data_IF_085187213647
#
_entry.id   IF_085187213647
#
_cell.length_a   1.000
_cell.length_b   1.000
_cell.length_c   1.000
_cell.angle_alpha   90.00
_cell.angle_beta   90.00
_cell.angle_gamma   90.00
#
_symmetry.space_group_name_H-M   'P 1'
#
loop_
_entity.id
_entity.type
_entity.pdbx_description
1 polymer ?
#
# COMPACT_ATOMS: atom_id res chain seq x y z
N UNK A 1 -27.54 42.88 14.05
CA UNK A 1 -27.55 42.03 12.30
C UNK A 1 -26.09 41.47 12.55
N UNK A 2 -26.03 40.24 12.25
CA UNK A 2 -24.65 39.52 12.44
C UNK A 2 -24.09 38.91 11.07
N UNK A 3 -23.09 39.29 11.45
CA UNK A 3 -21.87 39.08 9.74
C UNK A 3 -22.09 37.28 9.62
N UNK A 4 -22.09 37.41 8.54
CA UNK A 4 -22.30 35.65 7.56
C UNK A 4 -20.91 35.66 6.79
N UNK A 5 -19.77 34.75 6.88
CA UNK A 5 -19.15 35.03 5.58
C UNK A 5 -18.53 33.42 5.73
N UNK A 6 -19.06 33.07 4.12
CA UNK A 6 -18.40 32.08 3.29
C UNK A 6 -17.53 32.30 2.78
N UNK A 7 -16.24 31.12 3.24
CA UNK A 7 -15.50 31.16 3.01
C UNK A 7 -15.12 30.56 1.11
N UNK A 8 -15.16 31.29 0.01
CA UNK A 8 -14.92 30.90 -1.09
C UNK A 8 -13.71 31.20 -2.16
N UNK A 9 -13.21 30.03 -2.99
CA UNK A 9 -12.58 30.61 -4.37
C UNK A 9 -13.26 31.36 -5.08
N UNK A 10 -12.71 32.30 -5.99
CA UNK A 10 -12.87 33.30 -6.72
C UNK A 10 -13.09 32.31 -7.87
N UNK A 11 -12.47 31.05 -8.49
CA UNK A 11 -12.22 30.68 -9.29
C UNK A 11 -12.88 29.20 -8.87
N UNK A 12 -13.60 29.03 -7.87
CA UNK A 12 -14.23 27.70 -7.64
C UNK A 12 -15.51 28.04 -8.71
N UNK A 13 -15.63 26.39 -8.64
CA UNK A 13 -16.88 26.10 -9.07
C UNK A 13 -17.88 26.43 -8.70
N UNK A 14 -17.79 26.38 -7.12
CA UNK A 14 -18.81 26.43 -6.49
C UNK A 14 -19.06 27.86 -5.97
N UNK A 15 -18.41 28.68 -6.08
CA UNK A 15 -19.04 30.64 -6.14
C UNK A 15 -20.04 30.67 -6.57
N UNK A 16 -20.55 30.60 -7.69
CA UNK A 16 -22.10 30.79 -8.52
C UNK A 16 -22.42 30.36 -7.38
N UNK A 17 -22.94 28.90 -6.91
CA UNK A 17 -23.48 28.41 -5.83
C UNK A 17 -23.57 29.48 -4.26
N UNK A 18 -22.61 29.85 -4.17
CA UNK A 18 -22.09 30.63 -3.15
C UNK A 18 -23.17 31.49 -3.12
N UNK A 19 -22.70 32.43 -4.19
CA UNK A 19 -23.27 33.91 -4.68
C UNK A 19 -24.74 33.61 -4.63
N UNK A 20 -25.49 32.64 -5.45
CA UNK A 20 -27.13 32.31 -5.15
C UNK A 20 -26.84 32.17 -3.60
N UNK A 21 -27.07 31.42 -2.75
CA UNK A 21 -26.77 31.05 -1.16
C UNK A 21 -26.65 32.13 -0.50
N UNK A 22 -25.90 33.48 -0.94
CA UNK A 22 -25.91 34.85 -0.17
C UNK A 22 -27.09 35.62 -0.68
N UNK A 23 -27.40 35.70 -1.72
CA UNK A 23 -28.21 36.85 -2.17
C UNK A 23 -29.74 35.84 -1.15
N UNK A 24 -30.17 34.43 -1.62
CA UNK A 24 -31.57 34.02 -0.94
C UNK A 24 -31.44 34.15 0.36
N UNK A 25 -30.34 33.83 1.29
CA UNK A 25 -30.11 34.15 2.64
C UNK A 25 -30.32 35.53 3.12
N UNK A 26 -29.56 36.38 2.54
CA UNK A 26 -30.09 38.08 2.92
C UNK A 26 -31.30 38.23 2.48
N UNK A 27 -32.11 37.63 1.56
CA UNK A 27 -33.92 38.17 1.51
C UNK A 27 -34.32 37.68 2.60
N UNK A 28 -33.42 36.56 2.66
CA UNK A 28 -34.83 35.33 3.75
C UNK A 28 -34.35 35.61 5.35
N UNK A 29 -33.18 36.20 5.50
CA UNK A 29 -32.89 36.94 7.20
C UNK A 29 -32.83 38.17 7.24
N UNK A 30 -33.08 38.82 6.26
CA UNK A 30 -33.44 40.28 6.20
C UNK A 30 -33.86 41.33 7.71
N UNK A 31 -32.57 41.94 8.01
CA UNK A 31 -32.59 42.57 9.44
C UNK A 31 -32.23 41.62 10.30
N UNK A 32 -31.73 40.20 10.10
CA UNK A 32 -31.24 39.61 11.12
C UNK A 32 -29.44 39.03 11.28
N UNK A 33 -29.28 38.69 9.62
CA UNK A 33 -28.28 38.28 9.56
C UNK A 33 -27.42 38.98 8.05
N UNK A 34 -26.46 39.51 8.19
CA UNK A 34 -25.72 39.62 6.76
C UNK A 34 -25.26 38.59 6.00
N UNK A 35 -25.03 38.10 5.01
CA UNK A 35 -24.43 36.84 4.55
C UNK A 35 -23.51 38.01 3.41
N UNK A 36 -22.22 37.46 2.89
CA UNK A 36 -20.95 37.59 2.55
C UNK A 36 -20.34 36.72 1.71
N UNK A 37 -19.57 37.17 0.97
CA UNK A 37 -18.68 36.20 0.30
C UNK A 37 -16.96 36.67 0.96
N UNK A 38 -16.35 35.83 1.64
CA UNK A 38 -14.86 36.14 1.81
C UNK A 38 -14.00 35.39 0.93
N UNK A 39 -13.57 36.29 -0.18
CA UNK A 39 -12.30 35.87 -0.88
C UNK A 39 -11.44 35.31 -0.75
N UNK A 40 -11.85 33.60 -0.54
CA UNK A 40 -10.59 32.37 0.23
C UNK A 40 -9.21 33.17 -0.40
N UNK A 41 -7.84 33.11 0.63
CA UNK A 41 -6.81 32.96 0.23
C UNK A 41 -6.12 31.78 -0.74
N UNK A 42 -5.52 31.89 -2.05
CA UNK A 42 -5.29 30.93 -2.43
C UNK A 42 -3.84 31.00 -2.89
N UNK A 43 -3.07 30.03 -3.26
CA UNK A 43 -1.57 30.05 -3.17
C UNK A 43 -0.92 31.05 -4.11
N UNK A 44 -1.72 31.52 -4.97
CA UNK A 44 -1.90 32.26 -6.00
C UNK A 44 -1.47 33.91 -5.59
N UNK A 45 -2.63 33.97 -4.58
CA UNK A 45 -2.66 35.27 -4.10
C UNK A 45 -1.52 36.14 -3.41
N UNK A 46 -1.27 37.75 -3.97
CA UNK A 46 -0.15 38.28 -3.94
C UNK A 46 0.58 38.47 -2.42
N UNK A 47 0.00 38.37 -1.12
CA UNK A 47 0.68 38.47 0.24
C UNK A 47 0.70 36.88 1.21
N UNK A 48 0.33 36.03 -0.27
CA UNK A 48 0.43 34.40 0.27
C UNK A 48 1.65 34.04 0.95
N UNK A 49 2.82 34.10 0.20
CA UNK A 49 4.08 33.71 0.61
C UNK A 49 4.92 34.62 2.11
N UNK A 50 4.32 35.84 2.07
CA UNK A 50 4.75 36.60 2.56
C UNK A 50 4.10 36.21 4.27
N UNK A 51 2.42 35.76 4.16
CA UNK A 51 2.12 34.94 5.13
C UNK A 51 2.38 33.65 5.50
N UNK A 52 3.02 32.91 5.11
CA UNK A 52 3.92 31.70 5.13
C UNK A 52 5.28 31.46 5.77
N UNK A 53 5.78 32.80 5.52
CA UNK A 53 6.91 32.89 5.71
C UNK A 53 7.00 33.54 7.66
N UNK A 54 5.86 34.42 7.73
CA UNK A 54 5.45 34.99 8.92
C UNK A 54 4.57 33.82 9.74
N UNK A 55 3.98 32.79 9.40
CA UNK A 55 3.01 32.05 10.25
C UNK A 55 3.15 30.68 10.37
N UNK A 56 3.93 29.96 9.16
CA UNK A 56 4.31 28.95 9.15
C UNK A 56 5.73 28.23 9.70
N UNK A 57 5.70 27.18 10.68
CA UNK A 57 6.86 26.72 11.01
C UNK A 57 6.84 25.48 10.57
N UNK A 58 7.55 24.97 9.24
CA UNK A 58 8.16 22.97 8.94
C UNK A 58 8.66 22.26 10.24
N UNK A 59 9.58 23.20 11.01
CA UNK A 59 10.24 22.09 11.98
C UNK A 59 8.95 22.12 13.44
N UNK A 60 8.50 23.27 13.85
CA UNK A 60 7.04 22.91 14.64
C UNK A 60 6.67 21.95 14.13
N UNK A 61 6.10 21.96 12.76
CA UNK A 61 5.16 21.15 12.34
C UNK A 61 5.58 19.54 12.68
N UNK A 62 6.54 19.43 12.83
CA UNK A 62 6.93 17.97 12.93
C UNK A 62 6.98 17.30 14.47
N UNK A 63 6.41 18.17 15.72
CA UNK A 63 5.78 18.24 17.30
C UNK A 63 4.47 17.81 16.66
N UNK A 64 3.74 18.73 15.50
CA UNK A 64 2.19 19.02 15.89
C UNK A 64 1.20 17.27 15.59
N UNK A 65 -0.35 17.64 16.28
CA UNK A 65 -0.97 17.21 16.43
C UNK A 65 -1.44 15.68 14.86
N UNK A 66 -1.21 17.23 13.70
CA UNK A 66 -1.25 16.74 12.60
C UNK A 66 -0.18 15.35 11.51
N UNK A 67 1.15 15.80 12.14
CA UNK A 67 2.26 14.96 12.13
C UNK A 67 2.17 13.70 12.16
N UNK A 68 1.58 13.38 13.55
CA UNK A 68 1.47 12.11 14.11
C UNK A 68 0.38 11.43 14.23
N UNK A 69 -0.51 12.35 13.67
CA UNK A 69 -2.02 11.27 13.42
C UNK A 69 -1.75 10.22 12.09
N UNK A 70 -3.01 9.39 12.27
CA UNK A 70 -2.77 8.22 11.21
C UNK A 70 -3.07 8.46 10.19
N UNK A 71 -3.06 9.80 9.46
CA UNK A 71 -3.35 10.34 8.10
C UNK A 71 -2.46 10.89 7.03
N UNK A 72 -1.40 11.85 8.13
CA UNK A 72 -0.37 12.50 7.03
C UNK A 72 0.64 12.32 7.92
N UNK A 73 1.73 11.94 6.86
CA UNK A 73 3.09 11.91 6.86
C UNK A 73 3.61 12.71 6.28
N UNK A 74 2.85 13.51 5.98
CA UNK A 74 3.92 14.97 4.86
C UNK A 74 3.55 16.24 5.37
N UNK A 75 3.98 17.81 4.97
CA UNK A 75 3.92 18.96 5.19
C UNK A 75 2.45 19.28 4.54
N UNK A 76 2.01 20.50 5.03
CA UNK A 76 0.91 21.12 4.79
C UNK A 76 0.91 21.67 3.32
N UNK A 77 -0.26 21.23 2.22
CA UNK A 77 -0.08 21.32 1.12
C UNK A 77 -0.12 22.93 0.88
N UNK A 78 0.00 23.64 -0.22
CA UNK A 78 -0.21 24.94 0.06
C UNK A 78 -1.89 25.29 0.09
N UNK A 79 -2.54 24.57 -0.42
CA UNK A 79 -3.93 25.32 -0.40
C UNK A 79 -4.71 25.21 1.23
N UNK A 80 -3.79 24.10 1.71
CA UNK A 80 -4.62 23.77 3.72
C UNK A 80 -3.72 24.94 3.69
N UNK A 81 -2.80 25.84 3.72
CA UNK A 81 -2.24 27.01 4.00
C UNK A 81 -3.04 27.98 3.82
N UNK A 82 -3.65 28.27 2.70
CA UNK A 82 -4.58 29.33 2.19
C UNK A 82 -5.99 29.14 2.77
N UNK A 83 -6.44 27.63 3.04
CA UNK A 83 -7.32 27.71 3.71
C UNK A 83 -7.04 28.23 5.76
N UNK A 84 -6.28 27.49 6.26
CA UNK A 84 -5.86 28.48 7.29
C UNK A 84 -5.77 29.68 7.24
N UNK A 85 -5.50 30.62 6.43
CA UNK A 85 -5.37 31.60 6.49
C UNK A 85 -6.46 32.42 5.86
N UNK A 86 -7.43 31.85 5.09
CA UNK A 86 -8.48 32.52 5.11
C UNK A 86 -9.65 32.97 6.15
N UNK A 87 -9.63 31.39 7.10
CA UNK A 87 -10.23 31.69 8.76
C UNK A 87 -9.27 32.57 9.60
N UNK A 88 -7.82 32.59 9.43
CA UNK A 88 -7.31 33.51 10.60
C UNK A 88 -7.28 35.09 9.86
N UNK A 89 -7.65 35.24 8.49
CA UNK A 89 -8.18 36.29 7.98
C UNK A 89 -9.62 37.22 8.72
N UNK A 90 -10.24 36.27 8.77
CA UNK A 90 -11.88 36.31 9.30
C UNK A 90 -11.90 36.43 10.75
N UNK A 91 -11.17 35.89 11.77
CA UNK A 91 -10.48 35.82 12.76
C UNK A 91 -10.03 37.34 12.92
N UNK A 92 -9.03 38.23 12.56
CA UNK A 92 -8.83 39.39 12.31
C UNK A 92 -9.98 40.44 12.68
N UNK A 93 -10.75 39.66 11.26
CA UNK A 93 -12.15 40.94 11.11
C UNK A 93 -13.06 40.55 12.27
N UNK A 94 -13.02 39.49 12.77
CA UNK A 94 -14.06 39.34 14.05
C UNK A 94 -13.55 40.28 15.50
N UNK A 95 -12.50 40.16 15.22
CA UNK A 95 -11.30 41.00 16.59
C UNK A 95 -11.82 42.72 16.28
N UNK A 96 -11.24 43.19 14.77
CA UNK A 96 -11.72 44.11 14.47
C UNK A 96 -13.22 45.04 14.06
N UNK A 97 -13.51 43.98 14.26
CA UNK A 97 -15.50 44.52 14.12
C UNK A 97 -16.12 44.69 15.74
N UNK A 98 -14.84 43.90 16.63
CA UNK A 98 -15.29 43.42 18.27
C UNK A 98 -17.07 43.48 18.35
N UNK A 99 -18.03 42.22 16.90
CA UNK A 99 -18.69 41.67 16.82
C UNK A 99 -18.83 40.38 16.51
N UNK A 100 -19.65 39.38 17.45
CA UNK A 100 -19.32 37.95 16.44
C UNK A 100 -19.86 37.85 15.31
N UNK A 101 -18.95 36.26 14.52
CA UNK A 101 -19.56 36.31 13.01
C UNK A 101 -19.71 34.93 13.44
N UNK A 102 -20.36 34.59 11.89
CA UNK A 102 -20.47 33.24 11.29
C UNK A 102 -19.53 32.72 10.39
N UNK A 103 -18.39 32.03 10.18
CA UNK A 103 -17.52 31.42 9.33
C UNK A 103 -18.06 29.97 8.87
N UNK A 104 -18.77 30.19 7.30
CA UNK A 104 -18.72 29.34 6.51
C UNK A 104 -17.95 28.86 5.61
N UNK A 105 -17.74 27.51 5.48
CA UNK A 105 -17.33 27.09 4.07
C UNK A 105 -18.00 27.07 2.87
N UNK A 106 -17.84 27.15 1.74
CA UNK A 106 -18.64 26.94 0.49
C UNK A 106 -19.31 26.06 -0.04
N UNK A 107 -19.14 24.84 0.97
CA UNK A 107 -19.85 23.52 0.48
C UNK A 107 -20.54 23.05 1.54
N UNK A 108 -21.24 23.91 2.01
CA UNK A 108 -22.42 24.00 3.28
C UNK A 108 -23.92 24.56 2.27
N UNK A 109 -24.92 23.32 3.39
CA UNK A 109 -26.25 24.18 3.37
C UNK A 109 -26.73 24.28 4.20
N UNK A 110 -27.60 25.18 4.65
CA UNK A 110 -28.42 25.48 5.89
C UNK A 110 -29.81 25.18 6.12
N UNK A 111 -30.00 24.14 7.26
CA UNK A 111 -30.76 24.39 7.70
C UNK A 111 -32.15 24.66 8.20
N UNK A 112 -32.86 24.02 8.68
CA UNK A 112 -34.40 24.77 9.25
C UNK A 112 -34.36 25.63 10.49
N UNK A 113 -32.97 25.51 10.96
CA UNK A 113 -33.02 26.02 12.85
C UNK A 113 -31.36 26.46 12.45
N UNK A 114 -31.05 27.09 11.32
CA UNK A 114 -29.94 27.67 11.27
C UNK A 114 -30.57 29.07 12.52
N UNK A 115 -31.58 29.80 12.37
CA UNK A 115 -30.94 31.73 12.46
C UNK A 115 -31.71 30.64 14.00
N UNK A 116 -32.42 29.97 14.98
CA UNK A 116 -32.38 29.46 16.30
C UNK A 116 -30.90 29.26 16.35
N UNK A 117 -30.47 28.46 16.12
CA UNK A 117 -29.18 28.18 16.70
C UNK A 117 -28.20 29.69 17.01
N UNK A 118 -28.69 30.79 15.71
CA UNK A 118 -27.50 31.58 15.62
C UNK A 118 -28.01 32.62 17.03
N UNK A 119 -29.20 32.92 17.01
CA UNK A 119 -30.00 33.00 18.08
C UNK A 119 -29.58 32.80 19.64
N UNK A 120 -29.48 31.43 19.77
CA UNK A 120 -28.68 30.94 20.89
C UNK A 120 -27.48 30.88 20.94
N UNK A 121 -26.79 30.43 20.35
CA UNK A 121 -25.34 31.01 20.15
C UNK A 121 -25.01 32.77 21.16
N UNK A 122 -25.89 33.59 20.54
CA UNK A 122 -25.88 35.14 21.05
C UNK A 122 -26.17 35.04 22.40
N UNK A 123 -26.96 34.13 22.88
CA UNK A 123 -27.31 34.06 24.46
C UNK A 123 -26.22 33.51 24.84
N UNK A 124 -25.80 32.30 24.50
CA UNK A 124 -24.63 31.65 25.50
C UNK A 124 -23.70 32.23 25.73
N UNK A 125 -22.58 31.75 26.79
CA UNK A 125 -21.32 32.44 27.08
C UNK A 125 -20.01 31.78 26.37
N UNK A 126 -20.45 31.13 25.24
CA UNK A 126 -19.40 30.25 24.55
C UNK A 126 -19.14 31.09 23.91
N UNK A 127 -17.52 30.88 23.65
CA UNK A 127 -16.45 31.58 22.62
C UNK A 127 -16.45 31.55 20.89
N UNK A 128 -16.81 29.51 21.39
CA UNK A 128 -16.76 29.49 19.96
C UNK A 128 -17.49 28.01 19.80
N UNK A 129 -18.72 27.81 18.73
CA UNK A 129 -19.46 26.79 18.53
C UNK A 129 -19.62 26.55 17.13
N UNK A 130 -19.36 25.48 17.12
CA UNK A 130 -19.56 24.47 15.62
C UNK A 130 -21.15 24.42 15.55
N UNK A 131 -21.21 24.74 13.85
CA UNK A 131 -22.61 24.79 13.43
C UNK A 131 -22.98 23.56 12.81
N UNK A 132 -21.65 22.57 12.16
CA UNK A 132 -21.28 21.59 11.75
C UNK A 132 -20.32 20.59 12.41
N UNK A 133 -20.82 19.29 12.54
CA UNK A 133 -19.59 18.34 12.72
C UNK A 133 -19.90 17.02 12.74
N UNK A 134 -18.66 15.93 12.52
CA UNK A 134 -19.50 14.81 12.84
C UNK A 134 -18.04 13.72 13.20
N UNK A 135 -18.25 12.68 13.72
CA UNK A 135 -17.36 11.95 14.55
C UNK A 135 -16.25 11.37 13.35
N UNK A 136 -14.58 11.56 13.82
CA UNK A 136 -13.35 11.32 13.05
C UNK A 136 -13.38 9.84 12.56
N UNK A 137 -13.48 9.31 11.62
CA UNK A 137 -13.21 7.66 11.44
C UNK A 137 -14.53 7.01 11.71
N UNK A 138 -15.85 7.57 11.67
CA UNK A 138 -16.81 6.84 11.48
C UNK A 138 -16.98 6.46 12.95
N UNK A 139 -16.71 7.04 13.95
CA UNK A 139 -16.83 6.99 15.19
C UNK A 139 -18.33 7.08 15.80
N UNK A 140 -19.02 5.97 16.53
CA UNK A 140 -20.14 5.96 17.20
C UNK A 140 -19.79 6.31 18.60
N UNK A 141 -20.69 7.23 19.66
CA UNK A 141 -20.70 7.33 20.71
C UNK A 141 -21.99 7.36 21.45
N UNK A 142 -22.05 7.41 22.63
CA UNK A 142 -23.03 6.67 23.48
C UNK A 142 -24.63 7.61 22.70
N UNK A 143 -24.29 9.01 22.67
CA UNK A 143 -25.82 9.95 22.38
C UNK A 143 -25.80 10.23 20.87
N UNK A 144 -25.02 9.62 19.87
CA UNK A 144 -25.16 9.71 18.54
C UNK A 144 -25.59 10.95 17.87
N UNK A 145 -25.23 12.23 18.73
CA UNK A 145 -25.51 13.29 18.35
C UNK A 145 -25.35 14.36 17.18
N UNK A 146 -24.16 13.34 16.43
CA UNK A 146 -23.29 13.87 15.16
C UNK A 146 -23.59 12.84 14.26
N UNK A 147 -23.92 13.49 13.08
CA UNK A 147 -23.97 12.24 11.57
C UNK A 147 -22.51 11.67 11.62
N UNK A 148 -22.84 10.65 11.04
CA UNK A 148 -21.57 9.31 11.00
C UNK A 148 -21.00 9.95 9.42
N UNK A 149 -19.91 10.18 8.86
CA UNK A 149 -19.14 10.19 7.44
C UNK A 149 -19.03 9.07 7.38
N UNK A 150 -19.79 8.87 6.29
CA UNK A 150 -19.21 7.69 5.23
C UNK A 150 -19.17 8.13 3.92
N UNK A 151 -17.69 7.75 3.66
CA UNK A 151 -17.70 7.85 2.19
C UNK A 151 -17.32 6.98 1.31
N UNK A 152 -19.14 6.30 1.78
CA UNK A 152 -19.41 4.83 0.48
C UNK A 152 -20.86 5.55 -0.64
N UNK A 153 -19.85 6.47 -1.11
CA UNK A 153 -20.24 6.65 -2.86
C UNK A 153 -19.37 6.32 -3.86
N UNK A 154 -18.66 5.29 -3.75
CA UNK A 154 -17.72 4.51 -4.79
C UNK A 154 -17.88 3.38 -4.32
N UNK A 155 -18.45 2.33 -5.33
CA UNK A 155 -17.95 1.30 -5.68
C UNK A 155 -19.30 0.06 -5.42
N UNK A 156 -19.68 0.51 -7.11
CA UNK A 156 -20.40 -0.64 -8.01
C UNK A 156 -20.16 -0.71 -9.22
N UNK A 157 -19.02 -1.42 -9.13
CA UNK A 157 -18.22 -2.37 -10.70
C UNK A 157 -17.54 -3.48 -9.68
N UNK A 158 -17.76 -4.34 -10.02
CA UNK A 158 -17.40 -5.56 -10.09
C UNK A 158 -18.33 -6.14 -10.20
N UNK A 159 -18.40 -6.93 -11.91
CA UNK A 159 -17.73 -7.72 -12.76
C UNK A 159 -18.03 -8.13 -13.87
N UNK A 160 -16.33 -8.64 -14.61
CA UNK A 160 -16.63 -9.91 -15.26
C UNK A 160 -15.53 -10.35 -15.22
N UNK A 161 -14.89 -11.29 -14.67
CA UNK A 161 -13.91 -12.00 -15.30
C UNK A 161 -14.51 -13.48 -15.68
N UNK A 162 -14.30 -13.78 -17.26
CA UNK A 162 -14.79 -15.23 -17.40
C UNK A 162 -13.38 -16.61 -17.19
N UNK A 163 -14.07 -17.75 -17.03
CA UNK A 163 -13.58 -19.05 -16.49
C UNK A 163 -12.41 -19.36 -17.52
N UNK A 164 -11.30 -19.54 -17.38
CA UNK A 164 -10.69 -20.78 -17.35
C UNK A 164 -10.55 -22.05 -18.86
N UNK A 165 -9.39 -22.13 -19.50
CA UNK A 165 -9.09 -23.18 -19.77
C UNK A 165 -7.60 -24.05 -20.09
N UNK A 166 -7.61 -24.73 -18.86
CA UNK A 166 -6.42 -25.52 -18.68
C UNK A 166 -6.24 -26.74 -19.87
N UNK A 167 -5.55 -26.92 -20.89
CA UNK A 167 -5.32 -27.83 -21.52
C UNK A 167 -4.48 -29.00 -20.75
N UNK A 168 -5.02 -30.23 -20.05
CA UNK A 168 -4.07 -31.05 -19.54
C UNK A 168 -3.51 -32.16 -20.50
N UNK A 169 -2.26 -32.36 -20.96
CA UNK A 169 -1.16 -33.26 -21.65
C UNK A 169 -0.86 -34.03 -21.27
N UNK A 170 -1.05 -35.15 -21.15
CA UNK A 170 -0.12 -36.41 -20.40
C UNK A 170 0.94 -36.94 -21.43
N UNK A 171 1.57 -37.56 -21.08
CA UNK A 171 2.94 -38.17 -21.47
C UNK A 171 3.04 -39.74 -22.19
N UNK A 172 3.25 -40.57 -22.76
CA UNK A 172 2.87 -41.99 -22.56
C UNK A 172 4.27 -42.31 -22.56
N UNK A 173 4.34 -43.74 -22.05
CA UNK A 173 5.13 -44.27 -21.11
C UNK A 173 6.00 -45.52 -22.10
N UNK A 174 7.73 -45.38 -21.33
CA UNK A 174 8.91 -46.35 -21.96
C UNK A 174 8.59 -47.51 -21.65
N UNK A 175 9.00 -48.67 -22.30
CA UNK A 175 8.87 -49.62 -22.31
C UNK A 175 10.40 -50.23 -21.61
N UNK A 176 10.11 -50.84 -20.46
CA UNK A 176 11.58 -51.50 -20.07
C UNK A 176 12.64 -52.48 -20.87
N UNK A 177 13.86 -52.42 -20.01
CA UNK A 177 14.57 -53.32 -20.01
C UNK A 177 14.62 -55.02 -20.40
N UNK A 178 15.37 -55.59 -21.18
CA UNK A 178 15.18 -57.22 -21.02
C UNK A 178 16.63 -57.37 -20.94
N UNK A 179 17.67 -58.08 -20.42
CA UNK A 179 18.84 -58.21 -19.96
C UNK A 179 18.66 -60.24 -20.48
N UNK A 180 19.68 -60.02 -21.13
CA UNK A 180 20.59 -61.46 -21.34
C UNK A 180 21.89 -61.53 -21.58
N UNK A 181 22.19 -61.58 -20.18
CA UNK A 181 24.08 -62.31 -20.56
C UNK A 181 24.09 -64.08 -20.72
N UNK A 182 24.97 -64.52 -21.49
CA UNK A 182 25.84 -65.32 -20.75
C UNK A 182 26.62 -66.23 -22.49
N UNK A 183 28.09 -66.49 -21.74
CA UNK A 183 28.49 -67.47 -21.81
C UNK A 183 29.27 -67.83 -22.93
N UNK A 184 30.95 -67.08 -23.29
CA UNK A 184 32.18 -67.64 -23.37
C UNK A 184 31.64 -69.26 -23.52
N UNK A 185 32.41 -69.80 -24.86
CA UNK A 185 33.39 -71.47 -24.80
C UNK A 185 34.24 -71.22 -25.68
N UNK A 186 35.77 -71.56 -25.14
CA UNK A 186 36.83 -71.41 -25.97
C UNK A 186 36.59 -72.70 -26.79
N UNK A 187 37.36 -72.95 -27.64
CA UNK A 187 37.54 -74.63 -28.05
C UNK A 187 38.95 -74.90 -28.75
N UNK A 188 39.94 -75.50 -28.28
CA UNK A 188 41.50 -75.83 -27.91
C UNK A 188 42.17 -76.43 -29.35
N UNK A 189 43.23 -75.95 -29.64
CA UNK A 189 44.52 -76.71 -30.43
C UNK A 189 44.17 -77.94 -29.93
N UNK A 190 44.77 -78.92 -31.27
CA UNK A 190 45.29 -80.38 -30.66
C UNK A 190 45.98 -80.71 -32.28
N UNK A 191 47.45 -80.56 -32.40
CA UNK A 191 48.00 -81.25 -33.28
C UNK A 191 49.12 -82.16 -32.14
N UNK A 192 49.54 -83.14 -32.54
CA UNK A 192 50.01 -83.90 -33.40
C UNK A 192 50.18 -85.27 -34.11
N UNK A 193 51.23 -86.00 -35.28
CA UNK A 193 52.04 -87.01 -35.23
C UNK A 193 51.56 -88.52 -35.67
N UNK A 194 52.06 -88.85 -36.66
CA UNK A 194 52.66 -89.38 -37.19
C UNK A 194 53.13 -90.67 -38.39
N UNK A 195 53.74 -90.98 -39.20
CA UNK A 195 54.40 -90.57 -40.73
C UNK A 195 54.28 -92.00 -41.04
N UNK A 196 53.62 -91.99 -42.61
CA UNK A 196 53.50 -93.44 -43.71
C UNK A 196 54.87 -93.34 -44.21
N UNK A 197 55.70 -94.18 -44.07
CA UNK A 197 56.60 -94.36 -44.98
C UNK A 197 56.22 -95.23 -45.78
N UNK A 198 56.68 -95.24 -47.81
CA UNK A 198 56.26 -95.97 -48.68
C UNK A 198 57.71 -95.84 -49.32
N UNK A 199 58.21 -96.67 -50.22
CA UNK A 199 59.52 -97.15 -50.74
C UNK A 199 59.91 -96.16 -52.20
N UNK A 200 60.83 -96.27 -52.77
CA UNK A 200 60.89 -95.06 -53.45
C UNK A 200 60.79 -96.00 -54.95
N UNK A 201 60.22 -95.05 -55.92
CA UNK A 201 59.91 -95.49 -57.20
C UNK A 201 60.64 -94.93 -58.29
N UNK A 202 61.48 -96.17 -58.68
CA UNK A 202 62.10 -95.58 -60.08
C UNK A 202 61.87 -94.23 -60.61
N UNK A 203 62.36 -93.33 -60.67
CA UNK A 203 61.83 -91.75 -61.55
C UNK A 203 62.46 -92.11 -62.74
N UNK A 204 61.17 -91.95 -63.69
CA UNK A 204 61.02 -91.81 -65.03
C UNK A 204 60.69 -90.53 -65.08
N UNK A 205 61.74 -89.21 -65.47
CA UNK A 205 61.66 -88.00 -65.20
C UNK A 205 60.34 -87.29 -66.22
N UNK A 206 59.16 -87.88 -66.47
CA UNK A 206 58.61 -87.09 -67.52
C UNK A 206 58.54 -85.86 -67.07
N UNK A 207 59.15 -85.10 -68.42
CA UNK A 207 59.20 -83.73 -67.72
C UNK A 207 58.11 -82.65 -68.59
N UNK A 208 57.15 -83.78 -68.76
CA UNK A 208 55.37 -82.91 -69.25
C UNK A 208 54.71 -82.83 -67.99
N UNK A 209 54.71 -83.97 -67.34
CA UNK A 209 54.09 -84.12 -66.45
C UNK A 209 54.51 -83.08 -64.84
N UNK A 210 55.79 -82.81 -64.82
CA UNK A 210 56.41 -82.71 -63.76
C UNK A 210 56.21 -80.57 -64.10
N UNK A 211 56.22 -80.56 -65.62
CA UNK A 211 55.80 -78.88 -65.79
C UNK A 211 54.41 -78.33 -65.54
N UNK A 212 53.24 -79.69 -65.76
CA UNK A 212 51.86 -79.13 -65.45
C UNK A 212 51.68 -78.86 -64.03
N UNK A 213 52.18 -79.90 -62.87
CA UNK A 213 52.40 -79.88 -61.78
C UNK A 213 52.99 -78.96 -61.40
N UNK A 214 54.28 -78.33 -61.84
CA UNK A 214 54.69 -76.90 -61.76
C UNK A 214 53.83 -75.72 -61.88
N UNK A 215 53.00 -75.85 -62.81
CA UNK A 215 51.93 -74.63 -63.43
C UNK A 215 51.06 -74.52 -62.41
N UNK A 216 50.52 -76.17 -61.65
CA UNK A 216 49.38 -75.73 -60.81
C UNK A 216 49.49 -75.34 -59.36
N UNK A 217 51.08 -76.02 -58.80
CA UNK A 217 51.20 -75.54 -57.80
C UNK A 217 52.08 -73.82 -57.65
N UNK A 218 52.38 -73.60 -59.11
CA UNK A 218 52.41 -71.71 -59.04
C UNK A 218 51.28 -71.44 -59.18
N UNK A 219 50.12 -72.09 -59.89
CA UNK A 219 48.77 -70.87 -59.80
C UNK A 219 47.99 -70.95 -58.54
N UNK A 220 48.59 -72.15 -57.72
CA UNK A 220 47.56 -72.28 -55.85
C UNK A 220 48.21 -71.40 -55.19
N UNK A 221 49.40 -71.06 -55.58
CA UNK A 221 50.83 -70.36 -54.18
C UNK A 221 50.17 -69.07 -54.88
N UNK A 222 49.99 -68.44 -56.34
CA UNK A 222 49.73 -67.36 -56.73
C UNK A 222 48.05 -67.08 -55.72
N UNK A 223 46.97 -68.33 -55.97
CA UNK A 223 45.82 -68.01 -55.30
C UNK A 223 45.92 -67.99 -53.52
N UNK A 224 46.87 -68.64 -52.95
CA UNK A 224 47.25 -68.72 -51.43
C UNK A 224 47.88 -66.79 -51.36
N UNK A 225 48.77 -66.69 -51.84
CA UNK A 225 49.20 -65.13 -51.48
C UNK A 225 48.22 -64.36 -52.08
N UNK A 226 47.37 -64.00 -53.35
CA UNK A 226 46.17 -63.13 -53.19
C UNK A 226 45.29 -63.11 -51.76
N UNK A 227 44.86 -64.32 -51.47
CA UNK A 227 43.82 -64.93 -50.48
C UNK A 227 44.85 -64.03 -48.99
N UNK A 228 45.78 -64.38 -48.83
CA UNK A 228 46.77 -63.79 -48.03
C UNK A 228 46.44 -62.15 -47.39
N UNK A 229 46.74 -61.60 -49.29
CA UNK A 229 46.84 -60.41 -49.28
C UNK A 229 45.36 -59.56 -49.04
N UNK A 230 44.52 -59.95 -49.21
CA UNK A 230 42.95 -59.97 -48.96
C UNK A 230 42.59 -60.10 -47.41
N UNK A 231 43.31 -60.83 -46.99
CA UNK A 231 43.09 -61.11 -45.66
C UNK A 231 43.84 -59.99 -44.75
N UNK A 232 45.10 -59.49 -44.89
CA UNK A 232 45.59 -58.52 -44.38
C UNK A 232 45.11 -57.39 -44.67
N UNK A 233 44.15 -57.17 -45.73
CA UNK A 233 43.22 -55.75 -45.73
C UNK A 233 42.33 -56.03 -45.02
N UNK A 234 42.10 -57.29 -44.38
CA UNK A 234 40.90 -57.29 -43.81
C UNK A 234 41.03 -57.30 -42.48
N UNK A 235 41.98 -57.80 -42.21
CA UNK A 235 42.42 -57.21 -40.60
C UNK A 235 42.65 -56.17 -40.05
N UNK A 236 43.59 -55.65 -41.06
CA UNK A 236 43.71 -53.59 -41.25
C UNK A 236 42.18 -52.88 -41.36
N UNK A 237 41.30 -53.49 -41.50
CA UNK A 237 40.09 -52.91 -41.86
C UNK A 237 39.15 -53.27 -40.43
N UNK A 238 39.51 -54.37 -39.60
CA UNK A 238 38.60 -54.89 -38.20
C UNK A 238 39.98 -53.61 -37.35
N UNK A 239 40.94 -53.73 -37.72
CA UNK A 239 41.95 -53.00 -36.35
C UNK A 239 41.68 -51.66 -36.34
N UNK A 240 41.35 -50.77 -38.05
CA UNK A 240 40.51 -49.80 -37.82
C UNK A 240 39.16 -49.36 -37.09
N UNK A 241 38.46 -50.17 -37.37
CA UNK A 241 36.85 -50.15 -36.72
C UNK A 241 37.13 -50.39 -34.59
N UNK A 242 38.24 -51.40 -34.75
CA UNK A 242 37.94 -51.69 -33.38
C UNK A 242 38.65 -49.99 -32.75
N UNK A 243 39.52 -49.15 -33.26
CA UNK A 243 40.11 -47.97 -32.49
C UNK A 243 38.99 -47.29 -32.57
N UNK A 244 38.08 -47.46 -33.63
CA UNK A 244 37.20 -46.37 -33.85
C UNK A 244 35.98 -46.52 -32.77
N UNK A 245 35.78 -47.88 -32.21
CA UNK A 245 34.78 -48.37 -31.16
C UNK A 245 35.27 -47.86 -30.31
N UNK A 246 37.03 -48.09 -29.37
CA UNK A 246 37.30 -47.40 -28.56
C UNK A 246 37.41 -45.92 -27.95
N UNK A 247 37.35 -45.60 -29.23
CA UNK A 247 37.22 -43.97 -29.31
C UNK A 247 35.66 -43.33 -29.02
N UNK A 248 34.83 -44.45 -29.71
CA UNK A 248 33.39 -43.65 -28.86
C UNK A 248 32.86 -44.08 -27.44
N UNK A 249 33.18 -45.47 -27.36
CA UNK A 249 33.42 -45.73 -25.52
C UNK A 249 33.99 -44.91 -24.64
N UNK A 250 34.87 -44.43 -25.12
CA UNK A 250 35.52 -42.77 -24.53
C UNK A 250 35.11 -41.87 -24.61
N UNK A 251 33.95 -41.34 -25.59
CA UNK A 251 33.26 -40.71 -25.51
C UNK A 251 31.74 -40.65 -24.93
N UNK A 252 31.48 -41.53 -24.75
CA UNK A 252 30.44 -42.23 -23.94
C UNK A 252 30.67 -41.93 -22.51
N UNK A 253 31.67 -42.33 -21.72
CA UNK A 253 32.39 -42.19 -20.71
C UNK A 253 32.43 -40.66 -20.35
N UNK A 254 33.14 -40.34 -20.89
CA UNK A 254 33.00 -38.40 -20.48
C UNK A 254 31.63 -38.65 -20.70
N UNK A 255 30.75 -38.52 -21.54
CA UNK A 255 29.46 -37.64 -21.69
C UNK A 255 28.66 -38.29 -20.49
N UNK A 256 28.87 -39.59 -19.38
CA UNK A 256 28.26 -39.78 -18.54
C UNK A 256 28.99 -38.83 -17.21
N UNK A 257 29.80 -38.93 -17.39
CA UNK A 257 30.39 -38.21 -16.32
C UNK A 257 30.50 -36.75 -16.33
N UNK A 258 30.19 -36.26 -17.39
CA UNK A 258 29.02 -35.01 -17.32
C UNK A 258 27.70 -34.66 -16.88
N UNK A 259 26.77 -36.18 -16.89
CA UNK A 259 25.74 -36.02 -16.74
C UNK A 259 25.68 -36.54 -15.11
N UNK A 260 26.35 -37.13 -14.84
CA UNK A 260 26.69 -37.22 -13.01
C UNK A 260 26.52 -35.72 -12.78
N UNK A 261 28.03 -35.12 -12.90
CA UNK A 261 28.46 -33.50 -12.88
C UNK A 261 27.12 -33.01 -12.64
N UNK A 262 26.36 -32.95 -13.93
CA UNK A 262 24.70 -32.22 -14.05
C UNK A 262 23.58 -32.70 -12.99
N UNK A 263 24.11 -33.74 -12.58
CA UNK A 263 22.74 -34.28 -11.56
C UNK A 263 23.13 -33.58 -10.16
N UNK A 264 24.49 -33.87 -9.61
CA UNK A 264 24.87 -33.43 -8.56
C UNK A 264 24.96 -31.89 -8.49
N UNK A 265 24.97 -31.07 -9.44
CA UNK A 265 24.70 -29.79 -9.46
C UNK A 265 22.90 -29.46 -9.74
N UNK A 266 22.15 -29.86 -10.02
CA UNK A 266 20.51 -29.99 -9.61
C UNK A 266 20.22 -30.44 -8.45
N UNK A 267 20.75 -31.68 -7.72
CA UNK A 267 20.60 -31.48 -6.35
C UNK A 267 21.00 -30.60 -5.06
N UNK A 268 22.16 -30.00 -5.16
CA UNK A 268 22.98 -28.87 -4.68
C UNK A 268 21.55 -27.45 -5.19
N UNK A 269 20.91 -27.75 -6.37
CA UNK A 269 20.03 -26.29 -6.41
C UNK A 269 19.11 -26.96 -5.78
N UNK A 270 18.16 -27.86 -5.60
CA UNK A 270 16.90 -28.31 -4.90
C UNK A 270 17.23 -28.20 -3.45
N UNK A 271 18.13 -28.44 -2.95
CA UNK A 271 18.37 -28.30 -1.85
C UNK A 271 18.52 -26.92 -0.97
N UNK A 272 19.12 -25.77 -2.08
CA UNK A 272 19.22 -24.20 -1.74
C UNK A 272 17.42 -24.17 -1.86
N UNK A 273 16.70 -24.29 -2.96
CA UNK A 273 15.55 -23.88 -3.11
C UNK A 273 14.32 -24.47 -1.42
N UNK A 274 14.71 -25.77 -0.94
CA UNK A 274 14.24 -26.01 -0.02
C UNK A 274 14.38 -25.31 1.38
N UNK A 275 15.49 -24.89 1.26
CA UNK A 275 16.17 -23.95 2.18
C UNK A 275 15.48 -22.44 2.71
N UNK A 276 15.18 -21.78 1.43
CA UNK A 276 14.62 -20.90 1.00
C UNK A 276 13.23 -20.70 1.18
N UNK A 277 12.16 -22.21 0.89
CA UNK A 277 10.75 -22.06 1.01
C UNK A 277 10.81 -22.29 2.50
N UNK A 278 11.57 -23.32 3.73
CA UNK A 278 11.39 -23.55 4.85
C UNK A 278 12.01 -21.69 5.32
N UNK A 279 12.85 -20.81 5.15
CA UNK A 279 12.99 -19.56 5.73
C UNK A 279 11.67 -18.61 5.35
N UNK A 280 11.34 -19.06 4.24
CA UNK A 280 10.16 -18.13 3.40
C UNK A 280 8.82 -17.90 4.43
N UNK A 281 8.64 -19.38 4.96
CA UNK A 281 7.20 -20.30 5.72
C UNK A 281 7.44 -19.94 6.92
N UNK A 282 8.85 -19.83 7.50
CA UNK A 282 8.92 -18.80 8.98
C UNK A 282 8.89 -17.14 9.29
N UNK A 283 8.99 -16.75 8.22
CA UNK A 283 8.80 -14.96 8.00
C UNK A 283 7.68 -15.37 7.95
N UNK A 284 6.44 -15.89 7.03
CA UNK A 284 5.36 -15.61 7.08
C UNK A 284 4.47 -16.04 8.31
N UNK A 285 4.87 -17.64 8.99
CA UNK A 285 4.49 -17.50 10.36
C UNK A 285 4.54 -16.06 11.40
N UNK A 286 5.85 -15.66 11.10
CA UNK A 286 6.36 -14.18 12.07
C UNK A 286 5.21 -13.23 11.61
N UNK A 287 4.75 -12.85 10.31
CA UNK A 287 4.33 -11.76 10.20
C UNK A 287 2.39 -12.24 10.46
N UNK A 288 2.20 -13.11 10.07
CA UNK A 288 0.59 -13.56 10.93
C UNK A 288 0.58 -13.32 12.37
N UNK A 289 1.42 -13.93 12.87
CA UNK A 289 1.72 -13.72 14.49
C UNK A 289 1.35 -12.33 14.87
N UNK A 290 2.10 -11.32 14.28
CA UNK A 290 2.51 -9.80 14.13
C UNK A 290 1.15 -9.41 13.99
N UNK A 291 0.15 -9.64 12.79
CA UNK A 291 -1.01 -9.32 12.33
C UNK A 291 -1.98 -9.55 13.55
N UNK A 292 -1.66 -10.68 14.38
CA UNK A 292 -2.89 -10.72 15.17
C UNK A 292 -2.56 -9.98 16.45
N UNK A 293 -1.32 -10.01 16.79
CA UNK A 293 -1.18 -8.99 18.22
C UNK A 293 -1.44 -7.75 17.73
N UNK A 294 -1.47 -7.65 16.60
CA UNK A 294 -1.91 -5.44 15.64
C UNK A 294 -3.22 -5.78 16.07
N UNK A 295 -4.43 -6.81 15.39
CA UNK A 295 -5.79 -7.09 15.23
C UNK A 295 -6.45 -6.97 17.14
N UNK A 296 -5.61 -7.60 17.69
CA UNK A 296 -5.63 -7.51 19.53
C UNK A 296 -5.32 -6.26 20.22
N UNK A 297 -4.83 -5.80 19.75
CA UNK A 297 -4.12 -4.35 20.28
C UNK A 297 -4.74 -3.30 20.05
N UNK A 298 -5.37 -3.51 18.96
CA UNK A 298 -6.62 -2.34 18.02
C UNK A 298 -7.66 -2.83 18.79
N UNK A 299 -8.39 -4.25 18.93
CA UNK A 299 -9.39 -4.05 19.39
C UNK A 299 -9.79 -3.89 20.86
N UNK A 300 -8.67 -3.74 21.50
CA UNK A 300 -8.45 -3.49 23.07
C UNK A 300 -8.12 -2.44 23.23
N UNK A 301 -7.58 -1.44 22.55
CA UNK A 301 -7.42 0.08 22.30
C UNK A 301 -8.59 0.34 21.91
N UNK A 302 -9.50 0.25 21.15
CA UNK A 302 -10.61 0.80 20.80
C UNK A 302 -11.97 0.30 21.99
N UNK A 303 -11.74 -0.72 22.35
CA UNK A 303 -12.78 -0.91 23.67
C UNK A 303 -12.43 -0.43 24.47
N UNK A 304 -11.20 0.19 25.18
CA UNK A 304 -10.87 0.96 26.31
C UNK A 304 -11.39 2.48 25.79
N UNK A 305 -11.27 3.02 24.36
CA UNK A 305 -11.48 4.63 24.19
C UNK A 305 -12.81 4.14 24.55
N UNK A 306 -13.87 3.77 23.75
CA UNK A 306 -15.25 3.71 24.39
C UNK A 306 -15.42 3.71 25.49
N UNK A 307 -15.31 2.79 26.72
CA UNK A 307 -15.76 3.23 28.06
C UNK A 307 -15.25 4.64 28.26
N UNK A 308 -14.26 5.38 27.78
CA UNK A 308 -13.74 6.12 28.25
C UNK A 308 -14.21 7.84 27.93
N UNK A 309 -15.31 7.49 26.99
CA UNK A 309 -16.23 8.89 26.13
C UNK A 309 -16.94 8.94 26.97
N UNK A 310 -16.81 10.57 27.04
CA UNK A 310 -17.84 11.89 27.86
C UNK A 310 -18.58 12.45 27.06
N UNK A 311 -19.64 12.80 27.04
CA UNK A 311 -20.68 13.48 26.54
C UNK A 311 -21.73 14.20 27.40
N UNK A 312 -21.85 15.63 26.80
CA UNK A 312 -22.84 16.18 27.85
C UNK A 312 -23.60 17.74 27.05
N UNK A 313 -24.69 18.03 27.41
CA UNK A 313 -25.56 18.77 26.59
C UNK A 313 -25.43 20.15 27.85
N UNK A 314 -25.61 21.17 27.21
CA UNK A 314 -25.38 22.37 28.10
C UNK A 314 -26.95 22.89 26.70
N UNK A 315 -27.81 24.06 27.75
CA UNK A 315 -28.65 24.84 27.24
C UNK A 315 -29.51 24.63 26.00
N UNK A 316 -29.52 23.16 26.46
CA UNK A 316 -30.06 21.96 25.72
C UNK A 316 -29.60 21.63 24.00
N UNK A 317 -28.92 22.40 23.46
CA UNK A 317 -28.55 22.57 22.12
C UNK A 317 -26.96 21.99 21.91
N UNK A 318 -25.97 22.55 23.19
CA UNK A 318 -24.75 22.93 23.08
C UNK A 318 -23.92 21.29 23.61
N UNK A 319 -24.00 20.52 22.41
CA UNK A 319 -22.72 19.45 22.77
C UNK A 319 -21.48 19.64 22.69
N UNK A 320 -21.06 18.75 23.98
CA UNK A 320 -19.28 18.91 24.56
C UNK A 320 -19.52 17.35 24.44
N UNK A 321 -17.78 16.86 24.06
CA UNK A 321 -17.73 16.23 24.07
C UNK A 321 -15.96 15.33 24.46
N UNK A 322 -15.51 14.42 24.56
CA UNK A 322 -14.37 13.82 24.31
C UNK A 322 -14.03 13.63 23.90
N UNK A 323 -14.55 13.56 22.71
CA UNK A 323 -14.41 12.70 21.11
C UNK A 323 -13.60 13.79 20.37
N UNK A 324 -13.27 13.16 18.91
CA UNK A 324 -12.85 14.32 17.77
C UNK A 324 -14.07 14.90 17.53
N UNK A 325 -14.29 16.08 17.05
CA UNK A 325 -15.32 16.36 16.37
C UNK A 325 -14.39 16.78 15.10
N UNK A 326 -14.79 16.32 13.66
CA UNK A 326 -13.98 16.96 12.54
C UNK A 326 -15.22 17.88 11.81
N UNK A 327 -14.25 18.40 10.76
CA UNK A 327 -15.06 19.73 9.61
C UNK A 327 -14.31 20.98 10.32
N UNK A 328 -14.51 21.80 9.89
CA UNK A 328 -14.42 23.44 9.67
C UNK A 328 -15.48 24.09 8.79
N UNK A 329 -16.80 23.29 8.25
CA UNK A 329 -17.27 23.54 7.26
C UNK A 329 -18.31 24.65 8.05
N UNK A 330 -18.53 24.99 9.29
CA UNK A 330 -19.71 26.13 10.01
C UNK A 330 -19.13 26.46 11.47
N UNK A 331 -19.03 27.65 11.63
CA UNK A 331 -18.58 27.71 13.26
C UNK A 331 -19.16 29.10 13.75
N UNK A 332 -19.68 29.29 14.55
CA UNK A 332 -19.61 31.06 15.39
C UNK A 332 -18.56 30.93 16.18
N UNK A 333 -18.41 32.29 16.11
CA UNK A 333 -17.05 32.38 16.78
C UNK A 333 -17.35 33.98 17.34
N UNK A 334 -16.90 34.64 18.62
CA UNK A 334 -16.72 35.67 19.58
C UNK A 334 -15.53 36.60 19.20
N UNK A 335 -15.20 38.06 19.21
CA UNK A 335 -14.05 38.43 19.42
C UNK A 335 -12.87 37.69 20.51
N UNK A 336 -13.23 37.54 21.48
CA UNK A 336 -12.65 36.89 22.39
C UNK A 336 -12.16 35.32 21.61
N UNK A 337 -13.10 35.03 21.47
CA UNK A 337 -12.50 33.60 20.93
C UNK A 337 -11.44 33.70 19.54
N UNK A 338 -11.87 34.67 19.05
CA UNK A 338 -11.38 35.21 17.77
C UNK A 338 -9.80 35.55 17.86
N UNK A 339 -9.66 36.72 19.15
CA UNK A 339 -8.20 37.08 19.45
C UNK A 339 -7.86 35.56 20.10
N UNK A 340 -8.17 34.88 20.87
CA UNK A 340 -7.21 33.38 21.30
C UNK A 340 -6.98 32.81 20.49
N UNK A 341 -7.90 32.73 19.00
CA UNK A 341 -7.04 31.81 18.04
C UNK A 341 -5.80 32.34 17.77
N UNK A 342 -6.45 33.57 17.28
CA UNK A 342 -4.98 34.37 16.38
C UNK A 342 -3.84 33.94 17.37
N UNK A 343 -4.16 34.49 18.83
CA UNK A 343 -2.70 34.33 20.11
C UNK A 343 -2.01 33.41 19.92
N UNK A 344 -3.17 32.06 19.73
CA UNK A 344 -2.75 30.64 19.80
C UNK A 344 -1.68 30.48 18.15
N UNK A 345 -2.24 31.02 17.03
CA UNK A 345 -1.43 30.78 15.74
C UNK A 345 0.08 31.63 15.64
N UNK A 346 -0.31 32.98 15.92
CA UNK A 346 0.70 33.26 16.20
C UNK A 346 2.43 32.75 17.17
N UNK A 347 1.59 32.20 18.47
CA UNK A 347 2.18 31.45 19.30
C UNK A 347 2.69 30.34 18.39
N UNK A 348 2.25 29.62 18.29
CA UNK A 348 2.50 28.03 17.59
C UNK A 348 3.29 27.84 16.11
N UNK A 349 2.71 28.91 14.91
CA UNK A 349 2.69 29.28 14.30
C UNK A 349 1.33 28.03 13.61
N UNK A 350 1.36 28.13 11.99
CA UNK A 350 0.09 26.83 11.57
C UNK A 350 1.35 25.82 10.97
N UNK A 351 1.00 24.97 11.34
CA UNK A 351 1.41 23.77 11.58
C UNK A 351 0.65 22.34 11.66
N UNK A 352 -0.57 22.72 11.44
CA UNK A 352 -1.48 21.68 11.12
C UNK A 352 -2.78 22.83 10.23
N UNK A 353 -3.97 21.51 9.76
CA UNK A 353 -4.88 21.73 8.99
C UNK A 353 -6.08 22.77 10.30
N UNK A 354 -6.65 23.83 9.65
CA UNK A 354 -7.03 24.92 10.75
C UNK A 354 -8.39 23.73 11.46
N UNK A 355 -9.19 22.94 11.09
CA UNK A 355 -9.71 21.67 11.42
C UNK A 355 -9.19 21.19 12.94
N UNK A 356 -8.07 20.43 12.53
CA UNK A 356 -7.01 20.31 13.52
C UNK A 356 -6.55 21.01 14.98
N UNK A 357 -6.33 22.60 14.17
CA UNK A 357 -6.31 23.93 15.73
C UNK A 357 -6.96 23.57 16.15
N UNK A 358 -8.57 24.27 15.70
CA UNK A 358 -9.69 24.54 16.41
C UNK A 358 -9.79 23.20 17.33
N UNK A 359 -9.82 21.89 17.17
CA UNK A 359 -9.77 20.60 17.75
C UNK A 359 -8.50 20.65 18.97
N UNK A 360 -8.23 20.94 19.16
CA UNK A 360 -6.83 21.16 20.21
C UNK A 360 -6.95 21.99 21.35
N UNK A 361 -7.77 22.08 21.99
CA UNK A 361 -8.02 22.97 23.44
C UNK A 361 -7.11 23.37 24.11
N UNK A 362 -5.75 22.38 23.63
CA UNK A 362 -4.58 22.60 24.32
C UNK A 362 -3.60 23.99 24.00
N UNK A 363 -3.95 24.25 22.79
CA UNK A 363 -3.49 25.53 21.73
C UNK A 363 -3.78 26.75 22.52
N UNK A 364 -5.01 26.75 22.48
CA UNK A 364 -5.80 28.18 22.65
C UNK A 364 -7.03 27.98 23.64
N UNK A 365 -7.09 26.76 24.43
CA UNK A 365 -8.37 26.68 25.76
C UNK A 365 -9.44 27.79 25.56
N UNK A 366 -9.98 27.17 24.57
CA UNK A 366 -11.91 27.34 24.36
C UNK A 366 -12.18 26.39 23.98
N UNK A 367 -13.54 26.12 25.21
CA UNK A 367 -14.50 25.16 24.76
C UNK A 367 -14.85 25.03 23.51
N UNK A 368 -14.98 23.66 22.64
CA UNK A 368 -15.22 23.20 21.50
C UNK A 368 -16.55 22.62 21.30
N UNK A 369 -17.68 23.22 21.82
CA UNK A 369 -18.67 23.01 21.90
C UNK A 369 -19.68 22.51 19.92
N UNK A 370 -20.88 21.41 20.01
CA UNK A 370 -20.94 21.75 18.74
C UNK A 370 -22.79 21.67 18.98
N UNK A 371 -23.23 22.97 18.00
CA UNK A 371 -24.72 23.47 18.43
C UNK A 371 -25.45 21.67 17.41
N UNK A 372 -26.33 21.36 18.65
CA UNK A 372 -27.26 19.91 17.82
C UNK A 372 -29.11 20.08 17.76
N UNK A 373 -29.13 19.97 17.14
CA UNK A 373 -28.87 19.40 15.71
C UNK A 373 -28.77 20.21 15.01
N UNK A 374 -27.32 20.20 14.13
CA UNK A 374 -26.58 20.78 13.46
C UNK A 374 -27.71 21.81 12.70
N UNK A 375 -27.22 22.95 12.89
CA UNK A 375 -27.67 23.98 11.64
C UNK A 375 -27.41 24.63 10.37
N UNK A 376 -26.42 23.51 9.71
CA UNK A 376 -25.22 23.18 8.68
C UNK A 376 -25.34 21.49 8.30
N UNK A 377 -25.50 21.69 7.01
CA UNK A 377 -24.94 20.74 6.35
C UNK A 377 -23.93 20.66 5.45
N UNK A 378 -23.10 19.36 4.87
CA UNK A 378 -23.07 19.40 3.58
C UNK A 378 -23.51 19.60 2.82
N UNK A 379 -23.17 20.04 1.85
CA UNK A 379 -24.27 20.07 0.15
C UNK A 379 -23.14 19.12 -0.58
N UNK A 380 -23.83 18.67 -2.06
CA UNK A 380 -23.86 17.66 -2.93
C UNK A 380 -22.34 17.63 -3.35
N UNK A 381 -21.83 18.72 -3.02
CA UNK A 381 -20.18 19.36 -3.62
C UNK A 381 -19.04 19.36 -2.35
N UNK A 382 -19.20 18.70 -1.08
CA UNK A 382 -18.38 18.39 -0.36
C UNK A 382 -17.66 17.55 -1.10
N UNK A 383 -17.87 16.40 -1.47
CA UNK A 383 -17.10 15.20 -1.94
C UNK A 383 -15.90 15.78 -3.60
N UNK A 384 -16.52 16.64 -3.95
CA UNK A 384 -15.64 17.36 -5.16
C UNK A 384 -14.35 18.00 -4.20
N UNK A 385 -13.11 17.86 -3.74
CA UNK A 385 -12.06 18.71 -3.25
C UNK A 385 -11.62 19.52 -4.55
N UNK A 386 -12.22 20.31 -4.04
CA UNK A 386 -10.91 21.99 -5.21
C UNK A 386 -9.74 21.66 -4.72
N UNK A 387 -9.13 21.10 -3.66
CA UNK A 387 -7.67 21.09 -2.90
C UNK A 387 -7.00 19.85 -3.73
N UNK A 388 -7.69 18.58 -3.75
CA UNK A 388 -6.85 17.36 -4.16
C UNK A 388 -6.06 17.29 -5.73
N UNK A 389 -6.32 18.40 -6.54
CA UNK A 389 -6.32 18.25 -8.21
C UNK A 389 -4.92 19.12 -8.39
N UNK A 390 -4.05 19.16 -7.60
CA UNK A 390 -2.97 20.41 -7.78
C UNK A 390 -1.36 19.42 -7.28
N UNK A 391 -0.87 19.20 -8.32
CA UNK A 391 0.83 18.47 -8.40
C UNK A 391 1.22 18.94 -7.50
N UNK A 392 1.89 18.05 -6.77
CA UNK A 392 3.22 18.06 -5.72
C UNK A 392 4.47 18.91 -5.91
N UNK A 393 4.41 19.64 -4.78
CA UNK A 393 5.41 20.46 -5.06
C UNK A 393 6.49 19.88 -4.92
N UNK A 394 8.01 20.09 -5.25
CA UNK A 394 9.04 19.51 -5.91
C UNK A 394 9.87 19.36 -4.25
N UNK A 395 9.54 19.09 -3.02
CA UNK A 395 9.78 19.00 -2.02
C UNK A 395 9.54 18.05 -1.01
N UNK A 396 10.75 17.28 -1.00
CA UNK A 396 10.98 15.73 -0.62
C UNK A 396 10.97 15.65 0.65
N UNK A 397 10.43 15.94 1.53
CA UNK A 397 10.35 15.91 2.93
C UNK A 397 10.05 14.46 2.90
N UNK A 398 11.23 13.29 2.73
CA UNK A 398 11.18 12.13 3.36
C UNK A 398 10.56 12.27 4.86
N UNK A 399 9.23 11.83 5.49
CA UNK A 399 9.18 12.00 6.86
C UNK A 399 10.15 10.50 7.15
N UNK A 400 10.11 10.78 8.45
CA UNK A 400 11.22 9.28 8.90
C UNK A 400 10.08 8.48 9.47
N UNK A 401 10.53 6.97 8.98
CA UNK A 401 9.69 5.55 9.14
C UNK A 401 9.13 5.70 10.71
N UNK A 402 7.66 6.07 10.33
CA UNK A 402 7.32 5.88 12.04
C UNK A 402 6.69 4.45 12.41
N UNK A 403 6.69 4.32 13.70
CA UNK A 403 6.89 2.70 14.12
C UNK A 403 5.04 2.85 14.35
N UNK A 404 4.32 2.04 14.39
CA UNK A 404 3.10 1.91 14.90
C UNK A 404 3.07 1.96 16.35
N UNK A 405 3.73 1.76 16.41
CA UNK A 405 3.45 2.09 18.59
C UNK A 405 3.84 3.61 18.89
N UNK A 406 4.25 4.84 17.91
CA UNK A 406 4.28 5.72 17.71
C UNK A 406 2.94 6.12 17.66
N UNK A 407 1.84 5.97 16.43
CA UNK A 407 0.34 6.01 16.80
C UNK A 407 -0.02 6.01 17.59
N UNK A 408 -0.01 4.92 17.94
CA UNK A 408 -1.14 4.29 19.86
C UNK A 408 -0.46 5.00 19.86
N UNK A 409 0.55 5.55 20.80
CA UNK A 409 0.72 6.35 21.74
C UNK A 409 1.00 8.12 21.64
N UNK A 410 -0.15 8.70 20.40
CA UNK A 410 -0.57 9.94 19.93
C UNK A 410 -1.38 9.70 20.27
N UNK A 411 -2.43 8.58 19.38
CA UNK A 411 -3.70 8.38 20.09
C UNK A 411 -4.59 8.23 21.37
N UNK A 412 -3.30 7.73 22.53
CA UNK A 412 -4.06 7.49 23.84
C UNK A 412 -3.39 8.99 24.34
N UNK A 413 -2.21 9.72 23.71
CA UNK A 413 -2.20 10.58 24.46
C UNK A 413 -2.95 12.11 24.14
N UNK A 414 -3.53 12.14 22.65
CA UNK A 414 -4.82 12.82 22.11
C UNK A 414 -6.36 12.40 23.01
N UNK A 415 -6.36 11.32 22.87
CA UNK A 415 -7.60 11.08 23.75
C UNK A 415 -7.40 11.56 25.24
N UNK A 416 -6.59 11.38 26.03
CA UNK A 416 -5.77 12.11 27.55
C UNK A 416 -6.48 13.88 27.30
N UNK A 417 -5.65 14.29 26.33
CA UNK A 417 -5.97 15.68 25.46
C UNK A 417 -7.61 16.23 26.08
N UNK A 418 -7.90 15.38 25.23
CA UNK A 418 -9.60 15.58 24.91
C UNK A 418 -10.25 15.58 26.14
N UNK A 419 -10.18 14.59 26.77
CA UNK A 419 -10.62 14.17 28.39
C UNK A 419 -10.79 15.02 29.50
N UNK A 420 -9.66 15.14 29.24
CA UNK A 420 -8.90 16.85 30.22
C UNK A 420 -10.38 17.96 29.95
N UNK A 421 -9.68 18.31 28.72
CA UNK A 421 -10.36 19.28 28.35
C UNK A 421 -11.81 19.21 28.63
N UNK A 422 -12.89 18.12 28.28
CA UNK A 422 -14.04 17.24 28.34
C UNK A 422 -14.25 18.21 29.76
N UNK A 423 -13.21 17.67 31.17
CA UNK A 423 -13.61 17.71 32.68
C UNK A 423 -13.13 19.02 32.82
N UNK A 424 -12.60 19.60 32.13
CA UNK A 424 -12.13 20.99 32.32
C UNK A 424 -13.80 22.08 32.23
N UNK A 425 -14.20 22.00 30.92
CA UNK A 425 -15.21 22.44 30.52
C UNK A 425 -16.37 22.39 30.95
N UNK A 426 -16.68 20.84 31.24
CA UNK A 426 -17.90 20.59 31.97
C UNK A 426 -18.08 21.33 33.35
N UNK A 427 -16.90 20.85 34.21
CA UNK A 427 -17.16 21.50 35.41
C UNK A 427 -16.88 23.26 35.39
N UNK A 428 -16.26 23.45 34.49
CA UNK A 428 -16.53 25.00 34.17
C UNK A 428 -18.03 25.58 33.99
N UNK A 429 -18.81 24.89 33.22
CA UNK A 429 -20.07 25.35 32.57
C UNK A 429 -21.21 24.41 33.66
N UNK A 430 -20.94 24.17 34.62
CA UNK A 430 -21.79 23.12 35.20
C UNK A 430 -23.42 23.87 35.03
N UNK A 431 -23.24 24.68 36.20
CA UNK A 431 -24.55 25.40 36.16
C UNK A 431 -25.29 25.67 34.88
N UNK A 432 -25.00 25.44 33.47
CA UNK A 432 -25.82 25.62 31.88
C UNK A 432 -26.21 23.93 31.55
N UNK A 433 -25.47 23.15 32.47
CA UNK A 433 -25.95 21.70 32.08
C UNK A 433 -27.06 21.42 31.92
N UNK A 434 -27.62 20.95 31.08
CA UNK A 434 -29.08 20.50 31.04
C UNK A 434 -28.78 18.86 31.39
N UNK A 435 -29.88 18.90 32.54
CA UNK A 435 -30.70 17.44 33.26
C UNK A 435 -30.59 16.78 32.35
N UNK A 436 -30.28 15.61 32.13
CA UNK A 436 -30.22 14.52 31.39
C UNK A 436 -31.95 14.10 31.56
N UNK A 437 -32.56 14.24 30.48
CA UNK A 437 -33.59 13.52 30.07
C UNK A 437 -33.01 13.43 28.76
N UNK A 438 -32.86 12.03 28.29
CA UNK A 438 -32.22 11.52 26.74
C UNK A 438 -33.41 10.43 26.77
#
# INVERSE_FOLDING_TARGET
VISVYIISLKESQRRLDTEKLVLESNEKFKGRCVFQIFDAISPKHQDFEKFVQELYDAQSMLKSDWFHSDYCYQELLPQELGCYLSHYLLWKECVKTDQPIVILEDDVALESNFMQALEDCLKSPFDFVRLYGHYWGGHKTNLCALPIYTEAEETDYIETEAPIENHEVTPPPNPAQDTRQDLINETQQKEPSEPCKIAPPKISFNQVVFKKIKRKLNHFIGNILARTEVHKKLVAKYDELTGKYDELTGKYDELTGKYDELTGKYDELTGKYDELTGKYDELTGKYESLLAKESNIKETFWERRADSEKEAFFLEHFYLTSVYVSTTAGYYLTPKGAKTFIEATERFKIIEPVGMFINNPTYHDIANFTYVPCPVSLNKHAFNSTIQNAKKPDISLKPPKKSYFDNLFYNQLNTRKCLRAFHKYSKQYAPLKTPKEV
#
